data_IF_427236000323
#
_entry.id   IF_427236000323
#
_cell.length_a   1.000
_cell.length_b   1.000
_cell.length_c   1.000
_cell.angle_alpha   90.00
_cell.angle_beta   90.00
_cell.angle_gamma   90.00
#
_symmetry.space_group_name_H-M   'P 1'
#
loop_
_entity.id
_entity.type
_entity.pdbx_description
1 polymer ?
#
# COMPACT_ATOMS: atom_id res chain seq x y z
N UNK A 1 53.70 -1.80 70.06
CA UNK A 1 54.07 -1.68 68.36
C UNK A 1 52.47 -2.51 68.41
N UNK A 2 51.44 -1.33 67.88
CA UNK A 2 50.94 -1.87 66.05
C UNK A 2 50.30 -3.30 66.37
N UNK A 3 49.13 -3.25 65.95
CA UNK A 3 47.96 -2.63 65.23
C UNK A 3 46.48 -3.90 65.44
N UNK A 4 45.16 -3.29 66.11
CA UNK A 4 44.42 -3.19 65.58
C UNK A 4 43.82 -4.26 64.21
N UNK A 5 42.08 -4.95 64.48
CA UNK A 5 41.21 -4.53 63.84
C UNK A 5 39.75 -4.33 64.88
N UNK A 6 38.79 -3.70 64.43
CA UNK A 6 37.84 -3.95 65.11
C UNK A 6 36.55 -4.34 64.06
N UNK A 7 35.82 -4.90 64.52
CA UNK A 7 33.74 -5.19 64.26
C UNK A 7 33.36 -4.19 63.70
N UNK A 8 32.69 -5.40 62.63
CA UNK A 8 31.59 -5.50 62.14
C UNK A 8 30.60 -4.40 63.02
N UNK A 9 29.91 -3.64 61.81
CA UNK A 9 28.17 -3.77 61.95
C UNK A 9 27.94 -2.58 60.69
N UNK A 10 27.45 -3.13 59.75
CA UNK A 10 26.81 -2.72 58.39
C UNK A 10 25.84 -1.80 58.76
N UNK A 11 26.15 -0.25 58.24
CA UNK A 11 24.94 0.27 58.33
C UNK A 11 23.78 -0.21 57.67
N UNK A 12 22.64 -0.11 57.54
CA UNK A 12 21.48 0.18 56.64
C UNK A 12 20.62 1.38 57.07
N UNK A 13 20.75 2.34 56.24
CA UNK A 13 20.53 3.93 56.27
C UNK A 13 19.34 3.47 55.47
N UNK A 14 17.65 3.47 56.31
CA UNK A 14 16.15 3.32 55.82
C UNK A 14 16.22 5.01 55.51
N UNK A 15 16.84 5.25 54.66
CA UNK A 15 15.99 6.62 53.83
C UNK A 15 14.54 6.73 53.50
N UNK A 16 14.00 7.08 54.16
CA UNK A 16 12.72 6.80 53.74
C UNK A 16 12.81 8.33 52.95
N UNK A 17 12.77 8.18 52.07
CA UNK A 17 12.32 9.39 50.81
C UNK A 17 10.53 9.36 50.58
N UNK A 18 9.65 10.22 51.50
CA UNK A 18 9.02 10.30 51.40
C UNK A 18 8.63 10.97 49.92
N UNK A 19 8.21 10.21 48.91
CA UNK A 19 7.44 10.03 47.58
C UNK A 19 6.19 10.61 47.94
N UNK A 20 5.40 11.49 48.50
CA UNK A 20 4.01 12.20 48.50
C UNK A 20 3.41 11.76 47.15
N UNK A 21 2.30 11.18 47.85
CA UNK A 21 1.58 10.65 46.29
C UNK A 21 0.87 11.79 45.42
N UNK A 22 1.98 11.87 44.77
CA UNK A 22 1.14 12.88 43.36
C UNK A 22 0.03 11.86 43.17
N UNK A 23 -1.24 12.52 43.53
CA UNK A 23 -2.27 12.62 43.03
C UNK A 23 -2.07 13.48 41.83
N UNK A 24 -2.04 12.89 41.04
CA UNK A 24 -1.81 13.00 39.34
C UNK A 24 -3.35 12.21 39.69
N UNK A 25 -4.39 12.68 39.14
CA UNK A 25 -5.87 12.18 39.01
C UNK A 25 -5.15 11.58 37.12
N UNK A 26 -4.95 10.23 37.39
CA UNK A 26 -4.43 9.53 36.42
C UNK A 26 -5.93 9.99 35.64
N UNK A 27 -6.19 11.08 34.46
CA UNK A 27 -7.33 11.25 33.73
C UNK A 27 -7.50 9.77 32.99
N UNK A 28 -8.74 8.96 33.70
CA UNK A 28 -8.92 7.78 32.88
C UNK A 28 -8.80 7.90 31.53
N UNK A 29 -7.84 7.43 30.53
CA UNK A 29 -8.04 7.74 28.96
C UNK A 29 -9.32 6.83 28.89
N UNK A 30 -10.34 7.73 28.54
CA UNK A 30 -11.43 7.05 27.57
C UNK A 30 -11.15 6.62 26.10
N UNK A 31 -11.16 5.55 26.07
CA UNK A 31 -11.45 4.97 24.62
C UNK A 31 -12.98 4.87 23.98
N UNK A 32 -12.57 4.97 22.79
CA UNK A 32 -14.16 4.93 21.57
C UNK A 32 -14.20 3.94 20.84
N UNK A 33 -14.57 2.92 21.05
CA UNK A 33 -14.62 1.92 19.57
C UNK A 33 -15.28 2.43 18.28
N UNK A 34 -14.12 2.35 17.83
CA UNK A 34 -14.69 3.14 16.18
C UNK A 34 -14.79 2.18 14.98
N UNK A 35 -15.97 2.07 14.00
CA UNK A 35 -15.81 0.87 12.98
C UNK A 35 -15.56 1.53 11.43
N UNK A 36 -15.72 0.97 10.40
CA UNK A 36 -15.44 1.16 9.18
C UNK A 36 -16.63 1.28 8.40
N UNK A 37 -16.74 2.18 7.30
CA UNK A 37 -17.81 2.00 6.37
C UNK A 37 -17.11 2.40 5.05
N UNK A 38 -17.19 2.03 4.07
CA UNK A 38 -16.18 2.52 3.13
C UNK A 38 -17.21 2.66 1.92
N UNK A 39 -17.22 3.90 0.99
CA UNK A 39 -18.10 4.15 -0.22
C UNK A 39 -17.01 4.76 -1.16
N UNK A 40 -18.03 5.82 -2.08
CA UNK A 40 -17.18 6.01 -3.41
C UNK A 40 -16.81 5.06 -4.80
N UNK A 41 -15.49 5.24 -5.11
CA UNK A 41 -15.78 4.20 -6.55
C UNK A 41 -15.67 2.65 -6.02
N UNK A 42 -15.57 2.40 -5.18
CA UNK A 42 -15.72 0.57 -4.47
C UNK A 42 -16.68 0.55 -5.08
N UNK A 43 -16.61 -0.85 -6.21
CA UNK A 43 -17.99 -1.57 -6.95
C UNK A 43 -18.97 -2.61 -5.52
N UNK A 44 -20.18 -1.88 -5.89
CA UNK A 44 -20.93 -2.53 -4.72
C UNK A 44 -20.90 -3.98 -4.83
N UNK A 45 -20.61 -4.79 -5.23
CA UNK A 45 -20.25 -6.13 -5.21
C UNK A 45 -18.97 -6.51 -3.71
N UNK A 46 -18.25 -5.37 -3.94
CA UNK A 46 -17.19 -5.40 -2.80
C UNK A 46 -17.99 -4.96 -1.23
N UNK A 47 -18.71 -3.83 -1.22
CA UNK A 47 -19.73 -3.31 -0.32
C UNK A 47 -20.42 -4.04 0.20
N UNK A 48 -20.99 -5.23 -0.67
CA UNK A 48 -22.03 -6.35 -0.05
C UNK A 48 -21.55 -7.08 1.13
N UNK A 49 -21.52 -7.15 2.13
CA UNK A 49 -21.06 -8.31 2.67
C UNK A 49 -22.19 -9.82 2.63
N UNK A 50 -22.79 -9.55 1.98
CA UNK A 50 -24.37 -10.16 1.65
C UNK A 50 -24.30 -11.53 0.37
N UNK A 51 -22.80 -11.78 -0.22
CA UNK A 51 -22.74 -12.36 -1.17
C UNK A 51 -22.91 -14.09 -0.39
N UNK A 52 -23.24 -14.55 -1.33
CA UNK A 52 -23.55 -16.22 -0.48
C UNK A 52 -22.27 -17.06 -0.25
N UNK A 53 -21.36 -17.03 -1.19
CA UNK A 53 -20.34 -17.63 -1.22
C UNK A 53 -18.77 -16.86 -1.12
N UNK A 54 -19.08 -15.62 -0.09
CA UNK A 54 -18.22 -14.76 -0.06
C UNK A 54 -16.45 -15.65 1.07
N UNK A 55 -15.87 -16.15 0.13
CA UNK A 55 -14.36 -16.27 0.36
C UNK A 55 -14.16 -15.11 0.53
N UNK A 56 -13.70 -14.60 2.00
CA UNK A 56 -13.43 -13.12 2.40
C UNK A 56 -12.02 -13.11 1.41
N UNK A 57 -11.67 -12.75 0.65
CA UNK A 57 -10.91 -12.74 -0.77
C UNK A 57 -10.10 -11.53 -0.84
N UNK A 58 -11.33 -10.35 -0.55
CA UNK A 58 -10.28 -8.99 -0.20
C UNK A 58 -9.55 -8.91 0.70
N UNK A 59 -8.69 -7.96 0.34
CA UNK A 59 -7.65 -7.40 1.61
C UNK A 59 -7.83 -5.53 1.85
N UNK A 60 -7.82 -5.37 3.04
CA UNK A 60 -7.85 -4.77 3.61
C UNK A 60 -7.10 -3.64 4.77
N UNK A 61 -5.94 -2.94 4.47
CA UNK A 61 -5.05 -2.39 5.00
C UNK A 61 -5.33 -1.12 5.77
N UNK A 62 -5.73 -1.11 7.04
CA UNK A 62 -5.54 0.47 7.05
C UNK A 62 -4.71 0.73 8.77
N UNK A 63 -4.26 1.97 8.14
CA UNK A 63 -3.59 2.93 9.01
C UNK A 63 -4.09 4.33 9.77
N UNK A 64 -3.81 4.54 10.69
CA UNK A 64 -4.87 5.57 12.24
C UNK A 64 -3.05 6.16 12.52
N UNK A 65 -3.21 7.04 12.14
CA UNK A 65 -2.30 7.95 12.55
C UNK A 65 -3.11 9.27 13.49
N UNK A 66 -1.91 9.97 14.75
CA UNK A 66 -2.45 11.55 15.07
C UNK A 66 -2.69 12.15 14.11
N UNK A 67 -3.54 13.07 14.25
CA UNK A 67 -3.30 14.30 13.03
C UNK A 67 -2.76 15.59 13.14
N UNK A 68 -2.84 15.51 14.36
CA UNK A 68 -2.52 16.91 15.20
C UNK A 68 -1.09 16.68 16.08
N UNK A 69 -0.69 15.57 15.48
CA UNK A 69 0.77 15.04 16.02
C UNK A 69 2.27 14.30 14.89
N UNK A 70 2.16 15.40 13.84
CA UNK A 70 3.09 15.73 12.84
C UNK A 70 2.75 14.15 11.84
N UNK A 71 1.59 13.67 12.18
CA UNK A 71 0.64 12.29 11.38
C UNK A 71 1.69 10.93 12.21
N UNK A 72 2.30 11.44 13.36
CA UNK A 72 2.60 9.96 14.06
C UNK A 72 1.65 8.78 14.23
N UNK A 73 2.24 7.90 13.67
CA UNK A 73 1.07 6.01 13.69
C UNK A 73 0.74 5.97 14.60
N UNK A 74 -0.42 5.57 15.19
CA UNK A 74 -1.30 5.11 16.11
C UNK A 74 -1.53 3.71 15.82
N UNK A 75 -1.94 3.52 14.92
CA UNK A 75 -2.29 1.64 14.89
C UNK A 75 -2.97 1.38 13.52
N UNK A 76 -1.99 0.22 12.80
CA UNK A 76 -2.28 -0.33 11.55
C UNK A 76 -3.21 -1.92 11.79
N UNK A 77 -3.49 -2.27 10.62
CA UNK A 77 -4.03 -3.47 10.63
C UNK A 77 -4.21 -4.42 9.40
N UNK A 78 -4.31 -5.35 8.99
CA UNK A 78 -4.88 -5.88 7.40
C UNK A 78 -5.56 -6.65 7.70
N UNK A 79 -6.58 -7.22 7.54
CA UNK A 79 -8.17 -7.69 7.21
C UNK A 79 -8.58 -8.07 5.89
N UNK A 80 -9.13 -9.27 6.25
CA UNK A 80 -10.14 -9.75 5.01
C UNK A 80 -11.65 -10.02 4.91
N UNK A 81 -11.83 -9.28 6.32
CA UNK A 81 -13.46 -9.11 6.99
C UNK A 81 -13.30 -7.21 7.50
N UNK A 82 -13.48 -6.56 6.81
CA UNK A 82 -13.90 -4.99 7.23
C UNK A 82 -14.92 -5.54 8.60
N UNK A 83 -15.61 -6.07 8.88
CA UNK A 83 -16.58 -5.82 10.07
C UNK A 83 -15.73 -6.27 11.51
N UNK A 84 -15.04 -6.70 11.44
CA UNK A 84 -13.70 -6.80 12.53
C UNK A 84 -12.78 -5.89 12.06
N UNK A 85 -12.84 -4.87 11.81
CA UNK A 85 -11.71 -3.91 11.48
C UNK A 85 -12.74 -2.88 12.54
N UNK A 86 -12.47 -2.56 14.03
CA UNK A 86 -12.59 -2.10 15.18
C UNK A 86 -11.47 -1.51 15.71
N UNK A 87 -11.13 -0.12 15.91
CA UNK A 87 -10.25 0.69 16.54
C UNK A 87 -10.61 1.29 17.57
N UNK A 88 -10.06 1.17 18.88
CA UNK A 88 -10.19 2.03 20.05
C UNK A 88 -8.95 3.01 19.70
N UNK A 89 -10.08 4.30 20.06
CA UNK A 89 -9.33 5.78 20.01
C UNK A 89 -9.55 6.31 21.12
N UNK A 90 -8.69 7.26 21.14
CA UNK A 90 -8.24 8.10 22.56
C UNK A 90 -9.59 9.22 22.65
N UNK A 91 -10.28 9.58 22.86
CA UNK A 91 -11.53 10.42 23.19
C UNK A 91 -11.01 11.88 23.33
N UNK A 92 -11.39 12.87 22.42
CA UNK A 92 -11.23 14.13 22.48
C UNK A 92 -9.72 14.56 21.23
N UNK A 93 -9.15 13.00 20.76
CA UNK A 93 -8.22 13.60 20.10
C UNK A 93 -8.54 13.25 18.13
N UNK A 94 -7.73 13.85 17.75
CA UNK A 94 -7.89 13.41 16.35
C UNK A 94 -7.08 12.81 15.87
N UNK A 95 -7.35 12.11 14.55
CA UNK A 95 -7.11 11.12 14.14
C UNK A 95 -6.84 10.89 12.36
N UNK A 96 -5.83 11.00 11.75
CA UNK A 96 -5.90 10.42 10.53
C UNK A 96 -5.93 9.12 10.17
N UNK A 97 -6.88 8.51 8.72
CA UNK A 97 -7.45 7.28 8.71
C UNK A 97 -7.06 7.03 7.35
N UNK A 98 -5.78 5.98 6.50
CA UNK A 98 -5.80 5.50 5.10
C UNK A 98 -6.38 4.38 5.39
N UNK A 99 -6.91 4.29 4.54
CA UNK A 99 -7.64 2.30 3.38
C UNK A 99 -6.64 2.62 2.72
N UNK A 100 -6.70 1.54 2.12
CA UNK A 100 -6.57 0.70 1.06
C UNK A 100 -7.10 -0.59 0.56
N UNK A 101 -7.74 -1.07 -0.34
CA UNK A 101 -8.80 -2.22 -0.79
C UNK A 101 -7.45 -3.23 -1.54
N UNK A 102 -7.43 -4.62 -1.74
CA UNK A 102 -7.58 -4.67 -3.19
C UNK A 102 -8.09 -6.21 -3.25
N UNK A 103 -8.98 -5.97 -4.06
CA UNK A 103 -9.88 -7.16 -4.30
C UNK A 103 -9.72 -8.30 -4.63
N UNK A 104 -9.65 -9.40 -4.07
CA UNK A 104 -9.02 -10.78 -4.12
C UNK A 104 -7.82 -10.45 -4.03
N UNK A 105 -7.33 -9.31 -2.88
CA UNK A 105 -6.15 -9.43 -2.63
C UNK A 105 -5.49 -10.50 -2.00
N UNK A 106 -6.03 -11.64 -1.18
CA UNK A 106 -5.50 -12.94 -0.95
C UNK A 106 -4.75 -13.92 -2.14
N UNK A 107 -5.26 -13.77 -3.17
CA UNK A 107 -4.46 -14.23 -4.43
C UNK A 107 -3.21 -13.18 -4.59
N UNK A 108 -3.65 -12.19 -4.88
CA UNK A 108 -2.63 -11.39 -5.84
C UNK A 108 -1.78 -10.54 -4.81
N UNK A 109 -1.75 -10.59 -3.65
CA UNK A 109 -0.82 -10.09 -2.65
C UNK A 109 0.57 -10.91 -1.87
N UNK A 110 -0.42 -12.29 -2.04
CA UNK A 110 0.53 -13.48 -1.04
C UNK A 110 1.72 -13.72 -1.91
N UNK A 111 2.85 -13.48 -1.17
CA UNK A 111 4.15 -13.65 -1.22
C UNK A 111 4.74 -14.78 -0.96
N UNK A 112 5.07 -15.98 -1.76
CA UNK A 112 4.76 -17.00 -1.44
C UNK A 112 6.71 -17.51 -0.99
N UNK A 113 7.20 -16.40 -1.53
CA UNK A 113 8.91 -16.80 -0.97
C UNK A 113 8.79 -16.68 1.13
N UNK A 114 8.63 -15.17 1.09
CA UNK A 114 8.13 -14.97 2.39
C UNK A 114 6.74 -15.20 3.45
N UNK A 115 5.94 -16.47 2.30
CA UNK A 115 4.92 -16.90 3.38
C UNK A 115 3.89 -16.27 3.97
N UNK A 116 3.57 -14.51 3.25
CA UNK A 116 2.74 -13.77 3.98
C UNK A 116 2.48 -12.57 2.96
N UNK A 117 1.44 -11.71 3.39
CA UNK A 117 0.87 -10.50 2.62
C UNK A 117 1.98 -9.48 2.58
N UNK A 118 2.71 -9.69 1.96
CA UNK A 118 4.32 -8.63 1.72
C UNK A 118 3.55 -7.15 1.18
N UNK A 119 2.81 -7.44 -0.50
CA UNK A 119 3.15 -6.41 -1.38
C UNK A 119 2.74 -5.17 -1.45
N UNK A 120 1.76 -4.98 -1.69
CA UNK A 120 1.27 -3.26 -1.42
C UNK A 120 0.78 -3.40 -0.14
N UNK A 121 0.53 -4.32 0.84
CA UNK A 121 0.38 -4.08 2.43
C UNK A 121 1.93 -4.33 3.00
N UNK A 122 3.29 -3.66 2.61
CA UNK A 122 4.13 -3.73 3.27
C UNK A 122 4.07 -2.77 4.36
N UNK A 123 4.79 -2.99 5.74
CA UNK A 123 5.24 -2.48 6.84
C UNK A 123 6.34 -1.38 6.71
N UNK A 124 6.53 0.19 7.20
CA UNK A 124 7.60 0.34 7.61
C UNK A 124 7.82 0.75 9.22
N UNK A 125 9.03 0.73 9.34
CA UNK A 125 9.79 0.81 10.77
C UNK A 125 10.50 2.16 10.95
N UNK A 126 9.94 3.28 11.27
CA UNK A 126 10.74 4.45 11.05
C UNK A 126 12.32 4.82 11.98
N UNK A 127 12.11 4.09 12.72
CA UNK A 127 13.25 4.30 13.81
C UNK A 127 14.55 3.07 13.11
N UNK A 128 14.73 1.99 12.47
CA UNK A 128 15.52 0.86 11.83
C UNK A 128 15.96 1.65 10.62
N UNK A 129 15.93 2.54 10.05
CA UNK A 129 16.44 2.93 9.02
C UNK A 129 16.60 1.80 7.90
N UNK A 130 16.43 0.72 8.18
CA UNK A 130 16.18 -0.38 6.98
C UNK A 130 14.46 -0.49 6.65
N UNK A 131 14.87 -0.30 4.96
CA UNK A 131 13.06 -0.50 3.84
C UNK A 131 13.27 -1.84 3.95
N UNK A 132 13.80 -2.86 5.08
CA UNK A 132 12.80 -4.31 4.90
C UNK A 132 11.94 -4.24 5.56
N UNK A 133 10.56 -3.81 4.39
CA UNK A 133 9.86 -3.64 5.23
C UNK A 133 8.84 -4.96 5.41
N UNK A 134 8.48 -5.22 6.99
CA UNK A 134 8.08 -6.63 6.98
C UNK A 134 7.10 -6.68 6.68
N UNK A 135 6.05 -7.99 6.50
CA UNK A 135 4.73 -7.89 6.23
C UNK A 135 3.62 -7.81 7.40
N UNK A 136 2.33 -7.55 6.81
CA UNK A 136 1.25 -6.80 7.81
C UNK A 136 0.58 -7.94 8.15
N UNK A 137 0.64 -9.31 9.14
CA UNK A 137 -0.03 -10.56 9.21
C UNK A 137 -1.88 -10.28 9.30
N UNK A 138 -1.88 -11.08 8.59
CA UNK A 138 -3.63 -10.79 8.40
C UNK A 138 -4.59 -11.66 9.18
N UNK A 139 -4.62 -10.71 10.26
CA UNK A 139 -5.23 -11.23 11.80
C UNK A 139 -6.57 -11.00 11.78
N UNK A 140 -7.01 -9.48 11.49
CA UNK A 140 -8.50 -9.40 11.01
C UNK A 140 -8.29 -8.28 12.79
N UNK A 141 -7.28 -8.00 13.28
CA UNK A 141 -6.71 -7.21 14.28
C UNK A 141 -6.29 -6.17 13.77
N UNK A 142 -6.44 -4.64 15.07
CA UNK A 142 -5.49 -3.41 14.90
C UNK A 142 -4.03 -3.69 16.08
N UNK A 143 -3.08 -3.19 15.77
CA UNK A 143 -1.69 -2.79 16.29
C UNK A 143 -1.73 -1.87 16.58
N UNK A 144 -0.80 -1.25 17.78
CA UNK A 144 -0.94 -0.02 18.38
C UNK A 144 0.32 0.18 18.35
N UNK A 145 1.47 0.92 17.51
CA UNK A 145 2.73 1.07 17.30
C UNK A 145 2.80 2.86 16.64
N UNK A 146 3.74 3.51 18.03
CA UNK A 146 4.14 4.87 17.51
C UNK A 146 5.45 5.26 16.22
N UNK A 147 5.34 3.84 15.75
CA UNK A 147 6.45 4.12 14.84
C UNK A 147 6.74 3.17 12.71
N UNK A 148 5.28 2.34 13.56
CA UNK A 148 5.11 1.63 12.54
C UNK A 148 3.41 1.96 11.55
N UNK A 149 3.45 1.94 10.27
CA UNK A 149 2.61 1.80 9.26
C UNK A 149 2.69 1.64 8.25
N UNK A 150 1.58 1.54 7.01
CA UNK A 150 1.85 0.65 5.77
C UNK A 150 3.05 1.63 4.34
N UNK A 151 3.38 0.99 4.41
CA UNK A 151 4.65 1.58 3.21
C UNK A 151 4.54 2.47 2.40
N UNK A 152 3.35 1.63 1.59
CA UNK A 152 2.67 1.85 0.15
C UNK A 152 1.82 2.85 -0.04
N UNK A 153 1.24 2.85 1.07
CA UNK A 153 0.28 4.08 1.47
C UNK A 153 0.53 5.72 0.65
N UNK A 154 2.21 5.73 1.13
CA UNK A 154 2.73 7.13 0.76
C UNK A 154 3.35 7.19 -0.37
N UNK A 155 3.63 6.08 -1.14
CA UNK A 155 4.19 5.72 -2.56
C UNK A 155 4.18 4.50 -3.30
N UNK A 156 3.36 4.14 -3.87
CA UNK A 156 3.18 2.89 -4.75
C UNK A 156 4.62 3.32 -5.66
N UNK A 157 5.72 2.54 -5.28
CA UNK A 157 7.00 2.88 -6.21
C UNK A 157 6.98 2.14 -7.57
N UNK A 158 5.96 1.20 -7.48
CA UNK A 158 5.91 0.30 -8.99
C UNK A 158 4.09 0.12 -9.13
N UNK A 159 4.14 -0.11 -10.96
CA UNK A 159 2.53 -0.30 -11.48
C UNK A 159 2.61 -1.57 -10.72
N UNK A 160 1.18 -2.09 -10.02
CA UNK A 160 0.42 -3.01 -10.16
C UNK A 160 -0.61 -3.34 -11.50
N UNK A 161 -0.57 -4.92 -11.28
CA UNK A 161 -1.33 -5.74 -12.63
C UNK A 161 -3.13 -5.68 -12.11
N UNK A 162 -3.50 -5.11 -10.81
CA UNK A 162 -4.42 -5.41 -10.11
C UNK A 162 -4.92 -4.03 -9.42
N UNK A 163 -6.05 -4.20 -9.25
CA UNK A 163 -6.71 -2.77 -9.04
C UNK A 163 -6.74 -2.46 -7.41
N UNK A 164 -6.45 -1.31 -7.03
CA UNK A 164 -6.30 -0.75 -5.59
C UNK A 164 -7.27 0.30 -5.94
N UNK A 165 -7.86 0.64 -4.43
CA UNK A 165 -8.29 1.40 -4.26
C UNK A 165 -8.27 2.36 -2.73
N UNK A 166 -7.88 3.34 -2.22
CA UNK A 166 -7.37 3.74 -1.93
C UNK A 166 -8.27 5.45 -0.94
N UNK A 167 -8.41 5.23 0.47
CA UNK A 167 -9.35 6.27 1.14
C UNK A 167 -8.47 7.14 2.04
N UNK A 168 -9.10 8.15 2.12
CA UNK A 168 -8.36 8.88 3.15
C UNK A 168 -8.89 9.88 4.28
N UNK A 169 -9.02 9.83 5.23
CA UNK A 169 -10.23 10.90 6.08
C UNK A 169 -9.17 11.27 6.87
N UNK A 170 -8.92 13.01 7.26
CA UNK A 170 -8.40 13.84 8.01
C UNK A 170 -8.96 14.81 9.22
N UNK A 171 -8.45 14.98 10.27
CA UNK A 171 -8.80 15.51 11.06
C UNK A 171 -10.20 14.80 11.91
N UNK A 172 -10.29 13.83 11.81
CA UNK A 172 -11.47 13.08 12.46
C UNK A 172 -11.36 13.05 14.26
N UNK A 173 -12.55 13.63 14.78
CA UNK A 173 -12.36 13.67 16.26
C UNK A 173 -13.39 12.93 16.89
N UNK A 174 -12.32 11.78 17.63
CA UNK A 174 -12.73 10.96 18.45
C UNK A 174 -13.89 11.32 19.80
N UNK A 175 -14.71 11.11 19.51
CA UNK A 175 -16.00 11.55 20.94
C UNK A 175 -16.86 10.37 21.27
N UNK A 176 -17.86 9.70 20.73
CA UNK A 176 -18.55 8.39 21.33
C UNK A 176 -18.02 7.62 19.78
N UNK A 177 -19.08 6.57 20.28
CA UNK A 177 -19.07 5.26 18.98
C UNK A 177 -19.71 5.60 17.81
N UNK A 178 -18.95 5.51 16.88
CA UNK A 178 -18.79 6.68 16.19
C UNK A 178 -18.24 5.65 14.55
N UNK A 179 -18.88 5.27 13.19
CA UNK A 179 -18.31 4.75 12.41
C UNK A 179 -17.68 5.79 11.15
N UNK A 180 -16.86 5.50 11.15
CA UNK A 180 -15.73 6.36 9.99
C UNK A 180 -16.14 6.02 8.78
N UNK A 181 -16.35 6.97 8.03
CA UNK A 181 -16.89 7.18 6.31
C UNK A 181 -16.00 7.65 6.02
N UNK A 182 -15.04 6.56 4.65
CA UNK A 182 -14.37 6.88 4.16
C UNK A 182 -14.54 6.74 2.56
N UNK A 183 -14.45 7.42 1.80
CA UNK A 183 -14.39 7.63 0.28
C UNK A 183 -13.53 7.14 -0.34
N UNK A 184 -13.81 5.79 -1.24
CA UNK A 184 -12.68 5.55 -1.49
C UNK A 184 -12.59 5.69 -2.91
N UNK A 185 -11.08 6.12 -3.44
CA UNK A 185 -10.71 5.95 -4.64
C UNK A 185 -10.23 4.93 -5.90
N UNK A 186 -10.27 4.85 -7.19
CA UNK A 186 -9.40 3.83 -7.69
C UNK A 186 -8.08 4.58 -8.02
N UNK A 187 -7.39 3.48 -8.05
CA UNK A 187 -5.69 4.08 -7.85
C UNK A 187 -5.01 3.20 -9.06
N UNK A 188 -5.91 3.12 -9.93
CA UNK A 188 -5.78 2.82 -11.72
C UNK A 188 -6.35 3.20 -12.29
N UNK A 189 -5.95 3.17 -13.88
CA UNK A 189 -6.12 3.05 -15.04
C UNK A 189 -6.04 2.03 -15.64
N UNK A 190 -6.39 1.78 -16.63
CA UNK A 190 -6.95 0.55 -18.16
C UNK A 190 -6.00 1.10 -19.25
N UNK A 191 -4.86 0.08 -19.63
CA UNK A 191 -5.02 -0.25 -21.16
C UNK A 191 -5.15 -0.77 -22.01
N UNK A 192 -5.58 -0.66 -23.00
CA UNK A 192 -6.28 -1.65 -24.40
C UNK A 192 -5.07 -1.47 -25.25
N UNK A 193 -4.11 -2.46 -25.32
CA UNK A 193 -3.45 -2.47 -26.74
C UNK A 193 -3.91 -2.90 -27.92
N UNK A 194 -3.83 -1.89 -29.18
CA UNK A 194 -4.58 -2.63 -30.49
C UNK A 194 -3.09 -2.97 -31.36
N UNK A 195 -2.85 -4.27 -32.17
CA UNK A 195 -2.32 -4.16 -33.14
C UNK A 195 -3.20 -4.30 -34.18
N UNK A 196 -2.68 -4.04 -36.01
CA UNK A 196 -2.94 -3.81 -37.08
C UNK A 196 -2.05 -4.61 -37.56
N UNK A 197 -2.28 -5.64 -38.76
CA UNK A 197 -1.09 -5.56 -39.70
C UNK A 197 -0.02 -6.80 -39.83
N UNK A 198 0.06 -6.80 -38.56
CA UNK A 198 0.90 -8.25 -37.91
C UNK A 198 0.37 -9.53 -38.37
N UNK A 199 0.75 -10.18 -39.60
CA UNK A 199 1.03 -11.61 -40.00
C UNK A 199 1.72 -12.72 -39.48
N UNK A 200 3.07 -12.44 -39.34
CA UNK A 200 3.63 -13.51 -37.98
C UNK A 200 4.78 -12.42 -37.26
N UNK A 201 5.25 -13.42 -36.65
CA UNK A 201 5.90 -13.06 -34.97
C UNK A 201 4.99 -12.48 -33.83
N UNK A 202 5.82 -12.03 -33.00
CA UNK A 202 4.92 -11.34 -32.53
C UNK A 202 5.30 -9.78 -31.86
N UNK A 203 4.33 -9.08 -31.34
CA UNK A 203 4.83 -7.59 -30.49
C UNK A 203 4.84 -7.85 -28.86
N UNK A 204 5.64 -7.29 -28.74
CA UNK A 204 6.24 -7.22 -27.34
C UNK A 204 5.74 -5.82 -26.69
N UNK A 205 4.77 -5.50 -25.65
CA UNK A 205 5.18 -4.24 -25.20
C UNK A 205 5.18 -4.02 -23.43
N UNK A 206 6.75 -3.39 -22.96
CA UNK A 206 7.24 -3.52 -21.98
C UNK A 206 7.09 -1.99 -21.43
N UNK A 207 6.12 -1.93 -20.16
CA UNK A 207 6.37 -0.70 -19.70
C UNK A 207 7.32 -0.31 -19.04
N UNK A 208 7.55 0.49 -18.89
CA UNK A 208 9.01 1.02 -18.45
C UNK A 208 8.65 1.90 -16.91
N UNK A 209 9.24 0.88 -15.59
CA UNK A 209 9.16 1.96 -14.34
C UNK A 209 9.95 3.09 -14.93
N UNK A 210 10.36 3.95 -14.94
CA UNK A 210 11.23 5.52 -15.26
C UNK A 210 11.40 5.34 -13.27
N UNK A 211 12.48 4.72 -12.72
CA UNK A 211 13.31 4.47 -11.80
C UNK A 211 14.06 4.22 -11.90
N UNK A 212 15.67 4.83 -11.82
CA UNK A 212 16.77 5.05 -11.38
C UNK A 212 16.96 4.90 -9.87
N UNK A 213 16.45 3.47 -9.18
CA UNK A 213 16.48 3.52 -7.66
C UNK A 213 18.14 3.22 -7.66
N UNK A 214 19.54 3.49 -7.14
CA UNK A 214 20.36 2.93 -6.47
C UNK A 214 20.15 2.38 -5.36
N UNK A 215 19.22 1.29 -5.44
CA UNK A 215 19.11 0.19 -4.45
C UNK A 215 20.24 -0.55 -4.31
N UNK A 216 21.21 -0.21 -3.35
CA UNK A 216 22.27 -0.98 -2.66
C UNK A 216 21.66 -2.30 -2.38
N UNK A 217 21.79 -3.56 -2.70
CA UNK A 217 21.80 -4.52 -2.22
C UNK A 217 20.33 -5.29 -2.32
N UNK A 218 20.07 -6.28 -3.47
CA UNK A 218 19.76 -7.65 -2.76
C UNK A 218 17.64 -7.36 -3.18
N UNK A 219 17.30 -6.54 -3.80
CA UNK A 219 15.60 -7.24 -4.32
C UNK A 219 15.36 -6.90 -5.56
N UNK A 220 16.17 -8.36 -6.20
CA UNK A 220 16.23 -8.49 -7.35
C UNK A 220 14.38 -9.03 -8.28
N UNK A 221 13.22 -9.14 -7.15
CA UNK A 221 11.93 -9.68 -7.71
C UNK A 221 10.96 -8.96 -7.86
N UNK A 222 11.32 -7.83 -7.64
CA UNK A 222 9.58 -7.14 -7.78
C UNK A 222 9.85 -5.58 -9.04
N UNK A 223 11.06 -5.66 -9.44
CA UNK A 223 10.91 -4.69 -10.45
C UNK A 223 11.14 -5.60 -12.17
N UNK A 224 9.79 -6.73 -12.14
CA UNK A 224 9.84 -7.34 -13.62
C UNK A 224 8.84 -6.51 -14.39
N UNK A 225 9.42 -6.16 -15.55
CA UNK A 225 8.62 -4.94 -16.42
C UNK A 225 7.38 -5.89 -16.46
N UNK A 226 6.23 -4.93 -16.88
CA UNK A 226 5.05 -5.68 -17.09
C UNK A 226 4.83 -6.02 -18.70
N UNK A 227 5.17 -6.65 -19.25
CA UNK A 227 5.86 -7.30 -20.67
C UNK A 227 4.19 -7.52 -20.98
N UNK A 228 3.66 -7.18 -21.86
CA UNK A 228 2.27 -8.34 -22.93
C UNK A 228 2.61 -7.98 -24.50
N UNK A 229 2.34 -9.37 -25.26
CA UNK A 229 2.63 -9.61 -26.01
C UNK A 229 1.43 -9.86 -26.84
N UNK A 230 1.29 -9.10 -28.23
CA UNK A 230 0.36 -9.59 -29.16
C UNK A 230 0.55 -10.57 -30.60
N UNK A 231 -0.31 -11.47 -30.71
CA UNK A 231 0.11 -12.23 -31.84
C UNK A 231 -1.07 -11.97 -32.99
N UNK A 232 -0.78 -12.48 -34.13
CA UNK A 232 -1.57 -12.79 -35.11
C UNK A 232 -3.01 -13.06 -34.87
N UNK A 233 -2.83 -13.93 -33.55
CA UNK A 233 -4.15 -14.96 -33.27
C UNK A 233 -4.59 -14.08 -32.19
N UNK A 234 -3.83 -13.44 -31.78
CA UNK A 234 -4.40 -12.14 -30.08
C UNK A 234 -3.89 -10.73 -31.02
N UNK A 235 -4.81 -9.93 -31.73
CA UNK A 235 -4.52 -8.06 -31.75
C UNK A 235 -4.76 -7.65 -30.95
N UNK A 236 -5.49 -7.79 -29.99
CA UNK A 236 -5.46 -6.87 -29.12
C UNK A 236 -5.32 -7.43 -27.59
N UNK A 237 -4.89 -6.24 -26.46
CA UNK A 237 -5.39 -7.25 -24.81
C UNK A 237 -5.56 -5.68 -24.18
N UNK A 238 -6.31 -6.09 -23.05
CA UNK A 238 -6.89 -5.25 -22.19
C UNK A 238 -5.76 -5.60 -20.61
N UNK A 239 -5.72 -4.36 -19.61
CA UNK A 239 -5.46 -4.74 -18.37
C UNK A 239 -4.88 -3.43 -17.71
N UNK A 240 -5.19 -4.09 -16.25
CA UNK A 240 -5.08 -2.59 -14.92
C UNK A 240 -3.55 -2.09 -14.86
N UNK A 241 -3.45 -0.51 -14.99
CA UNK A 241 -2.44 0.15 -15.02
C UNK A 241 -2.00 0.70 -13.83
N UNK A 242 -2.12 -0.30 -12.27
CA UNK A 242 -2.20 0.86 -11.48
C UNK A 242 -0.59 1.72 -11.11
N UNK A 243 -1.05 2.84 -10.59
CA UNK A 243 -0.61 4.33 -10.45
C UNK A 243 0.42 4.55 -9.51
N UNK A 244 1.41 4.87 -10.37
CA UNK A 244 3.07 5.44 -9.60
C UNK A 244 2.80 6.94 -8.98
N UNK A 245 3.54 7.10 -7.50
CA UNK A 245 3.98 8.54 -7.12
C UNK A 245 2.85 9.44 -6.79
N UNK A 246 2.93 9.69 -5.70
CA UNK A 246 2.50 11.19 -5.38
C UNK A 246 3.50 11.69 -4.48
N UNK A 247 3.95 12.95 -4.76
CA UNK A 247 4.96 13.31 -4.23
C UNK A 247 4.49 13.73 -2.46
N UNK A 248 5.79 13.62 -1.44
CA UNK A 248 5.29 13.59 -0.13
C UNK A 248 3.68 12.95 0.55
N UNK A 249 3.99 11.50 0.49
CA UNK A 249 3.06 10.85 0.88
C UNK A 249 2.47 11.48 2.30
N UNK A 250 1.38 10.48 2.69
CA UNK A 250 0.33 11.39 3.83
C UNK A 250 -0.91 11.96 3.17
N UNK A 251 -0.80 12.33 1.80
CA UNK A 251 -2.16 13.41 1.07
C UNK A 251 -3.04 12.38 0.61
N UNK A 252 -4.19 13.01 0.60
CA UNK A 252 -5.51 12.52 0.04
C UNK A 252 -4.99 12.25 -1.50
N UNK A 253 -5.39 11.16 -3.06
CA UNK A 253 -5.76 11.26 -3.56
C UNK A 253 -6.39 12.06 -4.35
N UNK A 254 -5.93 12.94 -5.17
CA UNK A 254 -6.89 13.94 -5.72
C UNK A 254 -7.68 13.50 -6.64
N UNK A 255 -8.84 13.71 -7.58
CA UNK A 255 -9.86 13.38 -7.83
C UNK A 255 -9.67 13.77 -9.50
N UNK A 256 -8.84 14.60 -9.76
CA UNK A 256 -8.07 14.56 -11.09
C UNK A 256 -6.75 13.97 -11.66
N UNK A 257 -6.21 12.93 -10.99
CA UNK A 257 -5.27 12.37 -11.78
C UNK A 257 -4.79 11.95 -13.16
N UNK A 258 -4.03 12.25 -13.71
CA UNK A 258 -2.99 11.43 -14.43
C UNK A 258 -1.51 11.53 -14.72
N UNK A 259 -0.87 10.96 -15.40
CA UNK A 259 0.46 10.33 -15.49
C UNK A 259 1.07 9.80 -16.71
N UNK A 260 2.15 10.09 -16.94
CA UNK A 260 2.42 9.71 -18.42
C UNK A 260 3.86 8.57 -17.89
N UNK A 261 3.80 7.26 -18.59
CA UNK A 261 4.50 6.56 -18.23
C UNK A 261 5.27 5.99 -19.72
N UNK A 262 6.50 5.40 -19.92
CA UNK A 262 7.07 5.05 -21.20
C UNK A 262 6.88 3.63 -21.40
N UNK A 263 6.61 2.95 -22.68
CA UNK A 263 6.55 1.63 -23.02
C UNK A 263 7.84 1.75 -24.33
N UNK A 264 8.32 0.24 -24.40
CA UNK A 264 9.08 -0.22 -25.48
C UNK A 264 7.98 -0.79 -26.18
N UNK A 265 8.35 -0.56 -27.40
CA UNK A 265 7.80 -1.75 -28.40
C UNK A 265 8.51 -2.65 -29.16
N UNK A 266 8.75 -4.10 -29.32
CA UNK A 266 9.58 -4.98 -29.80
C UNK A 266 8.90 -5.57 -30.66
N UNK A 267 9.14 -6.06 -32.21
CA UNK A 267 8.64 -7.28 -32.67
C UNK A 267 9.83 -8.53 -32.51
N UNK A 268 9.54 -9.47 -32.86
CA UNK A 268 9.88 -10.86 -32.57
C UNK A 268 9.52 -11.12 -33.49
N UNK A 269 10.69 -12.13 -34.47
CA UNK A 269 10.16 -12.59 -35.57
C UNK A 269 10.02 -13.90 -35.60
N UNK A 270 9.28 -15.06 -36.46
CA UNK A 270 8.64 -16.26 -36.25
C UNK A 270 10.43 -17.46 -35.77
N UNK A 271 11.63 -17.03 -35.93
CA UNK A 271 12.84 -17.16 -35.56
C UNK A 271 13.23 -16.43 -34.19
N UNK A 272 12.76 -15.54 -33.51
CA UNK A 272 12.77 -15.33 -32.17
C UNK A 272 13.67 -14.15 -32.67
N UNK A 273 14.63 -13.54 -33.41
CA UNK A 273 15.12 -12.62 -33.46
C UNK A 273 14.15 -11.40 -33.45
N UNK A 274 14.45 -10.49 -32.28
CA UNK A 274 14.10 -9.33 -31.56
C UNK A 274 14.54 -7.96 -32.54
N UNK A 275 13.90 -7.58 -32.89
CA UNK A 275 13.89 -5.84 -33.00
C UNK A 275 12.80 -4.89 -32.44
N UNK A 276 13.72 -4.03 -32.06
CA UNK A 276 13.27 -2.90 -30.87
C UNK A 276 12.99 -1.84 -32.41
N UNK A 277 11.24 -1.48 -31.77
CA UNK A 277 10.73 -0.77 -33.02
C UNK A 277 10.62 0.85 -31.83
N UNK A 278 10.63 0.84 -30.89
CA UNK A 278 11.03 2.25 -30.54
C UNK A 278 10.52 2.55 -28.47
N UNK A 279 10.40 3.25 -28.22
CA UNK A 279 10.02 3.74 -26.77
C UNK A 279 9.30 4.99 -27.29
N UNK A 280 8.16 4.43 -26.53
CA UNK A 280 6.69 5.79 -26.57
C UNK A 280 6.48 6.39 -25.25
N UNK A 281 5.87 7.57 -24.89
CA UNK A 281 5.08 7.87 -23.65
C UNK A 281 3.68 7.64 -23.87
N UNK A 282 3.08 7.10 -22.88
CA UNK A 282 1.37 7.14 -22.81
C UNK A 282 1.08 7.97 -21.20
N UNK A 283 -0.02 8.53 -21.76
CA UNK A 283 -0.78 8.90 -20.57
C UNK A 283 -1.51 8.56 -20.21
N UNK A 284 -1.69 7.91 -18.86
CA UNK A 284 -2.81 7.13 -18.42
C UNK A 284 -3.45 7.97 -17.17
N UNK A 285 -4.69 8.21 -17.20
CA UNK A 285 -5.84 8.64 -16.40
C UNK A 285 -6.86 7.47 -15.22
N UNK A 286 -6.80 8.44 -14.61
CA UNK A 286 -7.40 7.67 -13.27
C UNK A 286 -8.97 7.24 -13.89
N UNK A 287 -9.20 5.55 -13.66
CA UNK A 287 -10.46 5.23 -13.63
C UNK A 287 -11.12 5.10 -15.64
N UNK A 288 -10.26 5.85 -16.55
CA UNK A 288 -10.34 6.09 -17.66
C UNK A 288 -9.84 4.92 -18.42
N UNK A 289 -9.73 4.06 -19.91
CA UNK A 289 -9.56 3.44 -20.96
C UNK A 289 -8.47 4.20 -21.47
N UNK A 290 -7.30 3.86 -21.44
CA UNK A 290 -6.26 4.42 -22.91
C UNK A 290 -6.06 3.43 -23.56
N UNK A 291 -6.46 3.68 -25.21
CA UNK A 291 -5.99 2.98 -26.16
C UNK A 291 -5.04 3.21 -26.99
N UNK A 292 -3.68 2.21 -26.96
CA UNK A 292 -2.35 2.27 -27.65
C UNK A 292 -2.70 1.51 -29.02
N UNK A 293 -2.22 2.06 -29.82
CA UNK A 293 -2.50 1.55 -31.02
C UNK A 293 -1.68 1.59 -31.87
N UNK A 294 -1.34 -0.19 -32.73
CA UNK A 294 -0.11 0.12 -33.43
C UNK A 294 -0.31 -0.49 -34.54
N UNK A 295 0.40 -0.21 -36.13
CA UNK A 295 0.00 -0.60 -37.06
C UNK A 295 1.53 -0.90 -37.43
N UNK A 296 1.92 -2.73 -38.20
CA UNK A 296 3.11 -2.66 -38.31
C UNK A 296 3.49 -2.41 -39.35
N UNK A 297 2.69 -2.00 -40.62
CA UNK A 297 2.92 -1.17 -41.61
C UNK A 297 3.46 -0.26 -41.74
N UNK A 298 3.39 0.67 -40.89
CA UNK A 298 3.83 2.09 -40.24
C UNK A 298 5.32 2.24 -40.17
N UNK A 299 5.62 1.19 -39.35
CA UNK A 299 6.80 1.05 -38.85
C UNK A 299 7.91 0.08 -39.16
N UNK A 300 7.78 -0.70 -40.11
CA UNK A 300 8.75 -1.36 -40.93
C UNK A 300 8.93 -0.49 -42.44
N UNK A 301 8.42 0.70 -42.37
CA UNK A 301 8.70 1.74 -43.32
C UNK A 301 10.36 2.67 -43.31
N UNK A 302 10.33 2.69 -42.49
CA UNK A 302 11.77 3.38 -41.63
C UNK A 302 12.72 2.37 -41.41
#
# INVERSE_FOLDING_TARGET
MKHAIPYLIFLFIFLQSSCKEDNTSSIEEIYVETTFQLKGELPDILLSSSAPNNEKRDLYGIDVLYADMDETPYAYGLFDDLSLAKVKLQKGKKYLFRVMVVPNGKELCYDHLYGDYIDIFRRLVENLGISAGEACPLNNEFYYHKEVHFWKFNNPIISYYYKIYTGYLSDYLAETDNTVDIDMKSMFGNIKLEAKSLLHGQLEFQFLTDFEIPISRSETDYNEPLIYTLTPNKMNTNFIYSLRFWGNGNREMPDDYSFTSNYMVRWIDDNGKSTDLGVYPVKVQRGQETIIKLDLSELLKK
#
